data_IF_465549418554
#
_entry.id   IF_465549418554
#
_cell.length_a   1.000
_cell.length_b   1.000
_cell.length_c   1.000
_cell.angle_alpha   90.00
_cell.angle_beta   90.00
_cell.angle_gamma   90.00
#
_symmetry.space_group_name_H-M   'P 1'
#
loop_
_entity.id
_entity.type
_entity.pdbx_description
1 polymer ?
#
# COMPACT_ATOMS: atom_id res chain seq x y z
N UNK A 1 -8.90 45.31 22.96
CA UNK A 1 -8.61 43.49 22.68
C UNK A 1 -7.99 43.45 21.59
N UNK A 2 -6.96 43.46 21.97
CA UNK A 2 -5.59 42.86 20.86
C UNK A 2 -6.24 42.04 20.07
N UNK A 3 -5.64 42.40 18.64
CA UNK A 3 -5.86 41.34 17.43
C UNK A 3 -4.78 40.65 16.90
N UNK A 4 -4.60 39.07 17.18
CA UNK A 4 -3.69 38.53 16.81
C UNK A 4 -4.11 37.86 15.45
N UNK A 5 -2.17 37.81 14.74
CA UNK A 5 -2.08 38.06 13.30
C UNK A 5 -1.97 36.05 13.58
N UNK A 6 -2.29 35.46 12.96
CA UNK A 6 -2.34 33.81 12.52
C UNK A 6 -1.16 33.56 11.60
N UNK A 7 0.07 32.79 11.52
CA UNK A 7 0.81 32.83 11.03
C UNK A 7 0.47 31.62 9.12
N UNK A 8 0.91 31.80 8.47
CA UNK A 8 0.42 31.47 6.94
C UNK A 8 0.89 29.73 7.59
N UNK A 9 0.50 28.55 7.12
CA UNK A 9 1.02 27.23 6.69
C UNK A 9 0.94 27.16 5.37
N UNK A 10 2.26 26.60 5.15
CA UNK A 10 2.01 25.95 3.54
C UNK A 10 1.89 24.59 3.50
N UNK A 11 0.95 23.99 2.91
CA UNK A 11 0.58 22.48 3.04
C UNK A 11 1.58 22.21 1.01
N UNK A 12 2.33 21.08 1.54
CA UNK A 12 3.10 20.62 0.29
C UNK A 12 2.43 19.15 -0.61
N UNK A 13 1.59 19.40 -1.19
CA UNK A 13 1.03 18.05 -1.77
C UNK A 13 1.89 17.07 -1.76
N UNK A 14 2.04 16.18 -1.72
CA UNK A 14 2.76 14.71 -2.30
C UNK A 14 3.18 14.53 -3.90
N UNK A 15 4.05 14.26 -4.60
CA UNK A 15 4.12 14.10 -6.32
C UNK A 15 3.75 12.99 -6.44
N UNK A 16 2.35 12.77 -7.12
CA UNK A 16 1.80 11.75 -7.55
C UNK A 16 2.02 11.07 -8.74
N UNK A 17 2.09 9.91 -9.00
CA UNK A 17 2.47 9.57 -10.06
C UNK A 17 1.40 8.31 -10.61
N UNK A 18 1.01 8.86 -11.82
CA UNK A 18 -0.05 7.91 -12.15
C UNK A 18 0.03 7.12 -13.23
N UNK A 19 1.02 7.05 -13.51
CA UNK A 19 1.46 5.83 -14.49
C UNK A 19 1.56 4.57 -13.81
N UNK A 20 1.19 3.48 -13.99
CA UNK A 20 1.19 2.46 -13.20
C UNK A 20 2.99 1.54 -13.67
N UNK A 21 3.88 1.70 -12.80
CA UNK A 21 5.00 0.75 -13.33
C UNK A 21 4.99 -0.55 -13.62
N UNK A 22 6.06 -1.13 -14.50
CA UNK A 22 6.02 -2.44 -15.21
C UNK A 22 6.02 -3.36 -13.60
N UNK A 23 4.95 -4.40 -13.80
CA UNK A 23 4.48 -5.57 -12.89
C UNK A 23 5.55 -6.51 -13.10
N UNK A 24 6.37 -7.24 -12.37
CA UNK A 24 6.26 -8.98 -12.84
C UNK A 24 5.24 -9.63 -12.31
N UNK A 25 4.45 -9.80 -11.67
CA UNK A 25 3.34 -10.62 -11.39
C UNK A 25 2.03 -10.02 -11.37
N UNK A 26 1.55 -9.65 -12.12
CA UNK A 26 0.14 -9.44 -12.56
C UNK A 26 -0.98 -10.40 -12.02
N UNK A 27 -2.01 -9.54 -10.83
CA UNK A 27 -2.72 -10.37 -10.38
C UNK A 27 -3.77 -9.40 -10.15
N UNK A 28 -4.74 -9.11 -11.18
CA UNK A 28 -5.58 -7.97 -10.61
C UNK A 28 -7.19 -8.27 -9.60
N UNK A 29 -7.58 -7.94 -8.71
CA UNK A 29 -8.40 -8.63 -7.74
C UNK A 29 -9.01 -7.44 -7.69
N UNK A 30 -9.89 -6.94 -7.76
CA UNK A 30 -10.93 -5.70 -6.82
C UNK A 30 -11.38 -6.21 -5.73
N UNK A 31 -11.62 -5.14 -4.72
CA UNK A 31 -12.15 -5.94 -3.41
C UNK A 31 -13.19 -4.28 -3.09
N UNK A 32 -14.09 -4.89 -3.34
CA UNK A 32 -15.58 -3.56 -3.06
C UNK A 32 -15.69 -3.07 -4.18
N UNK A 33 -15.33 -2.86 -5.23
CA UNK A 33 -15.51 -1.61 -5.83
C UNK A 33 -14.25 -0.64 -5.78
N UNK A 34 -13.37 -0.56 -4.59
CA UNK A 34 -13.03 0.71 -4.22
C UNK A 34 -11.72 0.71 -4.47
N UNK A 35 -10.64 -0.39 -4.48
CA UNK A 35 -9.46 -0.62 -4.44
C UNK A 35 -9.20 -1.85 -5.55
N UNK A 36 -8.49 -1.92 -6.60
CA UNK A 36 -7.67 -3.14 -7.18
C UNK A 36 -5.92 -3.47 -6.79
N UNK A 37 -6.16 -4.00 -6.59
CA UNK A 37 -4.55 -5.28 -6.53
C UNK A 37 -4.26 -5.43 -7.94
N UNK A 38 -3.24 -4.54 -8.44
CA UNK A 38 -2.82 -5.04 -9.92
C UNK A 38 -1.50 -6.18 -10.09
N UNK A 39 -0.96 -6.28 -9.00
CA UNK A 39 -0.03 -7.29 -9.10
C UNK A 39 1.07 -7.00 -7.71
N UNK A 40 1.98 -7.46 -8.13
CA UNK A 40 3.31 -7.52 -7.34
C UNK A 40 4.59 -7.85 -7.46
N UNK A 41 5.54 -7.66 -6.81
CA UNK A 41 7.09 -7.84 -7.65
C UNK A 41 7.38 -8.26 -6.25
N UNK A 42 8.44 -9.64 -6.22
CA UNK A 42 9.56 -10.08 -5.44
C UNK A 42 10.80 -10.20 -5.99
N UNK A 43 11.75 -10.01 -4.79
CA UNK A 43 13.06 -9.51 -5.36
C UNK A 43 13.85 -11.15 -5.30
N UNK A 44 13.18 -12.10 -4.67
CA UNK A 44 13.48 -13.38 -4.96
C UNK A 44 12.36 -14.65 -4.25
N UNK A 45 12.70 -15.38 -5.55
CA UNK A 45 11.74 -17.23 -5.05
C UNK A 45 11.73 -18.35 -4.26
N UNK A 46 13.31 -17.70 -3.48
CA UNK A 46 13.48 -19.01 -3.26
C UNK A 46 14.73 -18.25 -2.01
N UNK A 47 14.47 -18.76 -0.76
CA UNK A 47 15.10 -18.31 0.25
C UNK A 47 15.62 -19.14 1.78
N UNK A 48 16.34 -18.87 2.24
CA UNK A 48 16.96 -19.80 3.28
C UNK A 48 16.55 -19.18 4.44
N UNK A 49 16.93 -20.42 6.10
CA UNK A 49 16.37 -19.54 6.81
C UNK A 49 17.22 -18.42 8.15
N UNK A 50 16.43 -17.61 8.33
CA UNK A 50 17.22 -16.01 8.67
C UNK A 50 17.19 -14.82 7.94
N UNK A 51 16.80 -15.59 6.04
CA UNK A 51 16.92 -14.49 5.12
C UNK A 51 15.40 -13.86 5.05
N UNK A 52 15.16 -12.51 4.24
CA UNK A 52 14.60 -11.31 3.96
C UNK A 52 14.07 -11.52 2.89
N UNK A 53 12.58 -11.59 2.10
CA UNK A 53 12.07 -11.15 1.41
C UNK A 53 11.35 -9.76 0.70
N UNK A 54 11.80 -8.94 -0.23
CA UNK A 54 10.78 -8.01 -0.32
C UNK A 54 9.82 -8.29 -1.19
N UNK A 55 8.99 -7.94 -0.87
CA UNK A 55 7.43 -7.81 -1.53
C UNK A 55 6.91 -6.67 -1.61
N UNK A 56 6.62 -5.89 -2.88
CA UNK A 56 5.89 -4.63 -3.19
C UNK A 56 4.83 -5.40 -4.12
N UNK A 57 3.49 -4.60 -3.29
CA UNK A 57 2.60 -4.67 -3.84
C UNK A 57 1.66 -3.34 -4.49
N UNK A 58 1.36 -3.55 -6.03
CA UNK A 58 1.09 -2.42 -6.77
C UNK A 58 -0.51 -2.53 -6.30
N UNK A 59 -1.37 -1.06 -6.06
CA UNK A 59 -2.68 -1.16 -5.84
C UNK A 59 -3.22 0.47 -6.51
N UNK A 60 -4.61 0.45 -7.12
CA UNK A 60 -5.27 1.06 -7.99
C UNK A 60 -6.11 1.40 -7.43
N UNK A 61 -6.40 3.32 -6.94
CA UNK A 61 -7.99 3.54 -6.25
C UNK A 61 -8.82 3.94 -7.32
N UNK A 62 -10.05 2.77 -7.08
CA UNK A 62 -10.80 3.16 -7.84
C UNK A 62 -12.33 3.95 -7.77
N UNK A 63 -11.94 3.82 -6.52
CA UNK A 63 -13.25 5.08 -5.57
C UNK A 63 -12.50 5.58 -4.12
N UNK A 64 -13.24 6.45 -4.05
CA UNK A 64 -12.71 7.14 -2.63
C UNK A 64 -13.06 6.60 -1.56
N UNK A 65 -11.94 6.35 -0.83
CA UNK A 65 -12.49 5.39 0.83
C UNK A 65 -11.90 6.14 1.84
N UNK A 66 -13.50 6.27 2.69
CA UNK A 66 -13.45 6.48 4.04
C UNK A 66 -12.77 5.98 5.24
N UNK A 67 -12.44 4.68 4.90
CA UNK A 67 -11.80 3.41 5.90
C UNK A 67 -10.75 3.53 5.58
N UNK A 68 -9.68 3.97 6.75
CA UNK A 68 -7.94 3.50 6.33
C UNK A 68 -8.14 1.87 6.69
N UNK A 69 -7.75 1.27 5.70
CA UNK A 69 -7.47 -0.33 5.00
C UNK A 69 -6.38 -0.46 5.63
N UNK A 70 -5.76 -1.74 6.57
CA UNK A 70 -4.73 -2.21 6.86
C UNK A 70 -4.50 -3.23 5.43
N UNK A 71 -3.36 -3.38 4.85
CA UNK A 71 -2.92 -4.18 4.19
C UNK A 71 -2.23 -5.68 4.93
N UNK A 72 -2.03 -7.07 4.89
CA UNK A 72 -2.12 -7.90 5.58
C UNK A 72 -1.33 -8.93 4.38
N UNK A 73 -0.21 -9.54 4.95
CA UNK A 73 0.56 -10.35 3.72
C UNK A 73 1.44 -11.42 4.86
N UNK A 74 0.70 -12.82 4.53
CA UNK A 74 1.27 -14.45 5.36
C UNK A 74 1.77 -14.62 4.27
N UNK A 75 3.70 -15.20 4.51
CA UNK A 75 4.15 -16.43 4.41
C UNK A 75 3.66 -17.15 5.19
N UNK A 76 2.48 -18.48 4.13
CA UNK A 76 2.23 -19.94 4.71
C UNK A 76 2.86 -20.70 3.84
N UNK A 77 2.59 -22.00 4.34
CA UNK A 77 3.19 -23.55 4.08
C UNK A 77 1.91 -24.12 3.69
N UNK A 78 2.26 -25.44 2.96
CA UNK A 78 0.61 -26.38 2.51
C UNK A 78 0.04 -26.62 3.81
N UNK A 79 0.40 -26.67 4.90
CA UNK A 79 -0.27 -27.15 6.20
C UNK A 79 -0.76 -25.81 6.49
N UNK A 80 -1.12 -24.46 6.13
CA UNK A 80 -1.50 -22.91 6.16
C UNK A 80 -0.98 -22.90 7.47
N UNK A 81 0.66 -22.89 8.30
CA UNK A 81 1.23 -22.78 8.80
C UNK A 81 1.46 -21.21 8.70
N UNK A 82 1.73 -20.09 9.62
CA UNK A 82 1.98 -18.81 8.97
C UNK A 82 3.98 -18.97 9.56
N UNK A 83 4.95 -18.79 8.52
CA UNK A 83 5.69 -18.53 8.68
C UNK A 83 6.57 -17.10 8.83
N UNK A 84 5.96 -15.73 8.20
CA UNK A 84 5.86 -14.29 8.45
C UNK A 84 4.95 -13.68 8.26
N UNK A 85 4.66 -12.85 8.89
CA UNK A 85 3.53 -11.85 8.45
C UNK A 85 3.57 -10.57 8.51
N UNK A 86 2.69 -9.90 7.34
CA UNK A 86 3.24 -8.12 8.21
C UNK A 86 1.69 -7.01 7.80
N UNK A 87 1.34 -6.76 8.87
CA UNK A 87 0.22 -5.96 8.80
C UNK A 87 0.40 -4.57 8.52
N UNK A 88 -0.12 -3.88 7.85
CA UNK A 88 0.63 -2.29 8.23
C UNK A 88 -0.44 -1.46 7.33
N UNK A 89 -0.72 -0.31 7.48
CA UNK A 89 -1.19 0.91 6.75
C UNK A 89 0.02 0.71 5.34
N UNK A 90 -0.64 0.74 4.25
CA UNK A 90 0.05 0.87 2.83
C UNK A 90 1.34 1.93 3.09
N UNK A 91 2.23 1.65 2.12
CA UNK A 91 3.59 2.44 1.67
C UNK A 91 4.11 2.42 3.25
N UNK A 92 4.31 0.95 3.96
CA UNK A 92 5.18 1.27 4.75
C UNK A 92 4.58 1.45 6.07
N UNK A 93 3.14 1.91 6.43
CA UNK A 93 2.42 3.02 7.27
C UNK A 93 2.29 4.29 6.66
N UNK A 94 2.91 4.74 5.95
CA UNK A 94 2.55 6.01 5.78
C UNK A 94 1.34 6.57 4.69
N UNK A 95 0.69 5.43 4.21
CA UNK A 95 -0.17 6.08 2.75
C UNK A 95 -1.50 5.55 3.10
N UNK A 96 -2.08 5.86 4.34
CA UNK A 96 -3.64 5.49 4.93
C UNK A 96 -4.45 5.56 3.44
N UNK A 97 -5.61 4.98 2.86
CA UNK A 97 -6.21 4.03 1.97
C UNK A 97 -7.06 5.66 1.41
N UNK A 98 -7.39 5.98 2.91
CA UNK A 98 -8.25 7.34 3.10
C UNK A 98 -7.67 8.67 2.06
N UNK A 99 -6.20 8.23 1.73
CA UNK A 99 -5.71 9.92 1.48
C UNK A 99 -5.41 9.18 -0.30
N UNK A 100 -6.14 8.19 -1.07
CA UNK A 100 -5.12 7.83 -2.19
C UNK A 100 -6.64 8.21 -3.02
N UNK A 101 -5.85 8.70 -4.44
CA UNK A 101 -7.04 9.34 -5.39
C UNK A 101 -7.44 8.69 -6.41
N UNK A 102 -8.23 8.43 -6.65
CA UNK A 102 -8.98 7.80 -7.49
C UNK A 102 -7.59 7.98 -9.11
N UNK A 103 -7.85 7.17 -9.88
CA UNK A 103 -6.56 7.10 -11.43
C UNK A 103 -5.23 6.53 -11.19
#
# INVERSE_FOLDING_TARGET
VGEIALPSLTVESRSRVFQVPPIQHRLPANLGGQVELLGYDLDRNELQAGEAVHLTLYWRTLDEMEVSYTVFVHLINKENRIWGQRDSVPGNGTLPTTGWVKG
#
